data_IF_212167141171
#
_entry.id   IF_212167141171
#
_cell.length_a   1.000
_cell.length_b   1.000
_cell.length_c   1.000
_cell.angle_alpha   90.00
_cell.angle_beta   90.00
_cell.angle_gamma   90.00
#
_symmetry.space_group_name_H-M   'P 1'
#
loop_
_entity.id
_entity.type
_entity.pdbx_description
1 polymer ?
#
# COMPACT_ATOMS: atom_id res chain seq x y z
N UNK A 1 -10.36 20.66 19.87
CA UNK A 1 -11.83 21.11 19.12
C UNK A 1 -11.91 20.48 17.84
N UNK A 2 -13.00 19.88 17.36
CA UNK A 2 -13.60 19.31 16.14
C UNK A 2 -12.90 20.63 14.94
N UNK A 3 -12.32 20.00 13.78
CA UNK A 3 -12.10 21.31 12.90
C UNK A 3 -13.86 21.45 12.30
N UNK A 4 -13.63 22.75 11.71
CA UNK A 4 -14.89 22.77 11.27
C UNK A 4 -14.59 23.21 9.78
N UNK A 5 -14.79 22.76 8.37
CA UNK A 5 -14.83 23.11 7.13
C UNK A 5 -15.54 24.21 7.20
N UNK A 6 -15.11 25.59 6.31
CA UNK A 6 -15.75 26.60 5.77
C UNK A 6 -17.02 26.31 4.78
N UNK A 7 -17.89 26.86 4.41
CA UNK A 7 -19.09 26.70 3.86
C UNK A 7 -18.82 27.65 2.65
N UNK A 8 -18.50 27.10 1.47
CA UNK A 8 -18.39 28.09 0.62
C UNK A 8 -19.34 27.55 -0.42
N UNK A 9 -20.25 28.09 -1.16
CA UNK A 9 -21.65 27.78 -1.78
C UNK A 9 -21.38 27.27 -3.30
N UNK A 10 -21.43 26.45 -3.69
CA UNK A 10 -21.32 25.88 -4.87
C UNK A 10 -22.32 25.24 -5.82
N UNK A 11 -22.69 26.04 -6.70
CA UNK A 11 -24.15 25.60 -7.33
C UNK A 11 -23.40 24.71 -8.62
N UNK A 12 -24.27 23.19 -8.47
CA UNK A 12 -24.04 22.41 -9.46
C UNK A 12 -25.54 21.86 -9.84
N UNK A 13 -25.43 22.09 -11.78
CA UNK A 13 -27.07 21.71 -11.93
C UNK A 13 -26.66 20.61 -12.89
N UNK A 14 -27.71 19.06 -13.06
CA UNK A 14 -27.50 18.33 -13.39
C UNK A 14 -28.93 18.07 -14.21
N UNK A 15 -29.40 17.52 -15.28
CA UNK A 15 -30.56 17.24 -15.48
C UNK A 15 -32.12 18.02 -15.02
N UNK A 16 -31.22 19.39 -14.76
CA UNK A 16 -32.43 20.39 -14.71
C UNK A 16 -32.61 20.59 -13.23
N UNK A 17 -32.11 19.93 -12.27
CA UNK A 17 -31.77 20.41 -10.96
C UNK A 17 -30.70 21.07 -10.32
N UNK A 18 -31.04 21.79 -9.69
CA UNK A 18 -29.79 22.91 -9.22
C UNK A 18 -29.65 22.63 -7.11
N UNK A 19 -28.49 21.68 -7.08
CA UNK A 19 -27.91 21.84 -6.16
C UNK A 19 -27.11 22.37 -5.30
N UNK A 20 -26.77 22.94 -3.58
CA UNK A 20 -25.51 23.82 -3.67
C UNK A 20 -25.44 22.53 -2.66
N UNK A 21 -23.61 22.58 -3.19
CA UNK A 21 -22.50 22.18 -2.54
C UNK A 21 -21.35 22.91 -1.61
N UNK A 22 -21.50 23.15 -0.45
CA UNK A 22 -21.20 24.41 0.47
C UNK A 22 -19.31 23.34 0.65
N UNK A 23 -18.85 22.57 0.29
CA UNK A 23 -17.84 22.03 0.51
C UNK A 23 -17.11 21.30 -0.90
N UNK A 24 -17.43 21.85 -2.17
CA UNK A 24 -16.84 21.40 -3.39
C UNK A 24 -15.72 22.06 -3.75
N UNK A 25 -15.22 22.85 -2.34
CA UNK A 25 -13.94 23.48 -2.91
C UNK A 25 -13.08 22.91 -1.72
N UNK A 26 -13.14 21.48 -1.51
CA UNK A 26 -12.19 20.50 -0.71
C UNK A 26 -11.99 19.48 -2.16
N UNK A 27 -12.42 19.65 -2.70
CA UNK A 27 -11.64 18.89 -4.28
C UNK A 27 -11.14 19.84 -4.59
N UNK A 28 -9.62 19.10 -4.74
CA UNK A 28 -8.28 19.87 -5.41
C UNK A 28 -7.87 18.61 -6.41
N UNK A 29 -7.74 18.66 -7.65
CA UNK A 29 -7.72 18.07 -8.54
C UNK A 29 -5.42 17.80 -8.68
N UNK A 30 -5.37 19.57 -8.41
CA UNK A 30 -3.55 19.36 -8.13
C UNK A 30 -3.29 19.00 -6.59
N UNK A 31 -4.10 18.55 -5.82
CA UNK A 31 -3.59 18.54 -4.53
C UNK A 31 -2.74 19.19 -4.00
N UNK A 32 -2.70 20.54 -4.01
CA UNK A 32 -1.67 21.11 -3.62
C UNK A 32 -2.25 22.61 -2.52
N UNK A 33 -3.67 23.22 -3.18
CA UNK A 33 -4.50 23.89 -2.65
C UNK A 33 -4.10 23.82 -1.05
N UNK A 34 -3.42 25.66 -0.46
CA UNK A 34 -3.27 25.56 1.31
C UNK A 34 -4.36 24.99 1.81
N UNK A 35 -5.29 25.48 1.84
CA UNK A 35 -6.49 25.69 2.19
C UNK A 35 -7.22 24.30 2.42
N UNK A 36 -6.78 23.36 1.33
CA UNK A 36 -7.72 21.94 1.52
C UNK A 36 -6.74 21.48 2.33
N UNK A 37 -5.42 21.74 2.37
CA UNK A 37 -4.51 21.13 3.11
C UNK A 37 -4.11 21.22 4.19
N UNK A 38 -4.42 22.73 4.52
CA UNK A 38 -4.34 22.49 5.86
C UNK A 38 -5.63 21.87 6.88
N UNK A 39 -7.27 22.41 6.25
CA UNK A 39 -7.96 21.45 6.71
C UNK A 39 -7.82 19.80 7.02
N UNK A 40 -7.24 19.59 5.89
CA UNK A 40 -6.92 18.07 6.22
C UNK A 40 -5.89 18.07 7.20
N UNK A 41 -4.85 18.58 7.93
CA UNK A 41 -3.73 19.02 8.52
C UNK A 41 -4.33 19.01 9.94
N UNK A 42 -5.62 19.59 9.92
CA UNK A 42 -6.43 19.82 11.10
C UNK A 42 -7.17 18.77 11.82
N UNK A 43 -7.70 18.20 10.26
CA UNK A 43 -8.43 16.71 10.53
C UNK A 43 -7.72 15.38 11.09
N UNK A 44 -6.41 15.60 10.19
CA UNK A 44 -5.51 14.51 11.33
C UNK A 44 -5.11 14.91 12.77
N UNK A 45 -4.39 16.02 13.17
CA UNK A 45 -4.51 16.36 14.36
C UNK A 45 -5.48 16.00 15.01
N UNK A 46 -6.85 16.61 15.22
CA UNK A 46 -7.85 15.74 15.13
C UNK A 46 -7.97 14.49 15.90
N UNK A 47 -8.12 13.87 14.55
CA UNK A 47 -8.10 12.13 14.28
C UNK A 47 -6.49 11.83 15.84
N UNK A 48 -5.62 12.21 15.47
CA UNK A 48 -4.66 11.87 16.26
C UNK A 48 -4.85 12.04 18.01
N UNK A 49 -5.61 13.10 18.45
CA UNK A 49 -5.66 13.36 19.54
C UNK A 49 -6.78 12.79 20.66
N UNK A 50 -7.96 11.84 19.58
CA UNK A 50 -8.91 11.42 19.74
C UNK A 50 -8.35 10.20 19.97
N UNK A 51 -7.17 9.68 19.15
CA UNK A 51 -6.42 8.06 18.74
C UNK A 51 -6.01 8.18 20.49
N UNK A 52 -5.10 9.27 20.98
CA UNK A 52 -3.84 8.91 21.76
C UNK A 52 -4.20 7.98 22.83
N UNK A 53 -5.11 8.21 23.52
CA UNK A 53 -5.39 7.20 24.35
C UNK A 53 -5.36 5.89 24.48
N UNK A 54 -5.38 5.16 23.00
CA UNK A 54 -5.32 3.95 22.53
C UNK A 54 -3.95 3.72 22.29
N UNK A 55 -2.67 4.16 22.06
CA UNK A 55 -1.47 3.91 21.53
C UNK A 55 -1.31 2.65 21.71
N UNK A 56 -1.10 2.64 23.33
CA UNK A 56 -0.72 1.31 23.82
C UNK A 56 -1.33 -0.13 23.29
N UNK A 57 -3.05 0.53 22.82
CA UNK A 57 -3.75 -0.91 21.94
C UNK A 57 -3.30 -1.37 20.80
N UNK A 58 -3.43 -0.21 20.18
CA UNK A 58 -2.38 -0.12 18.65
C UNK A 58 -0.93 -0.87 18.51
N UNK A 59 -0.43 -0.25 19.43
CA UNK A 59 1.45 -1.06 19.23
C UNK A 59 1.01 -2.40 19.88
N UNK A 60 0.08 -2.81 20.61
CA UNK A 60 -0.23 -4.00 20.71
C UNK A 60 -0.96 -4.74 19.76
N UNK A 61 -1.79 -4.31 19.00
CA UNK A 61 -2.55 -5.01 17.62
C UNK A 61 -1.34 -5.20 16.98
N UNK A 62 -0.47 -4.16 16.51
CA UNK A 62 0.38 -3.81 15.16
C UNK A 62 1.48 -4.92 15.41
N UNK A 63 2.00 -5.38 17.03
CA UNK A 63 3.02 -6.53 17.69
C UNK A 63 2.48 -7.85 16.83
N UNK A 64 1.10 -7.90 17.66
CA UNK A 64 0.41 -9.36 17.40
C UNK A 64 0.04 -9.73 15.80
N UNK A 65 -0.51 -8.37 15.11
CA UNK A 65 0.01 -8.76 13.55
C UNK A 65 0.80 -9.30 12.95
N UNK A 66 2.28 -8.18 13.10
CA UNK A 66 3.44 -8.72 12.81
C UNK A 66 4.04 -10.09 13.35
N UNK A 67 3.90 -10.29 14.80
CA UNK A 67 4.17 -11.87 15.03
C UNK A 67 3.37 -13.14 14.01
N UNK A 68 2.24 -12.87 13.51
CA UNK A 68 1.41 -13.64 13.38
C UNK A 68 2.13 -14.23 11.63
N UNK A 69 2.71 -12.79 10.73
CA UNK A 69 3.72 -13.34 9.64
C UNK A 69 4.89 -13.75 9.83
N UNK A 70 4.98 -15.29 8.79
CA UNK A 70 6.49 -15.98 9.01
C UNK A 70 7.32 -14.98 8.23
N UNK A 71 8.16 -14.76 9.55
CA UNK A 71 9.86 -14.04 9.03
C UNK A 71 10.24 -14.34 7.66
N UNK A 72 9.73 -15.67 7.46
CA UNK A 72 10.74 -16.36 5.75
C UNK A 72 8.85 -16.75 5.57
N UNK A 73 8.72 -16.55 4.43
CA UNK A 73 7.71 -17.15 3.31
C UNK A 73 8.01 -17.58 2.26
N UNK A 74 7.88 -18.95 2.03
CA UNK A 74 7.77 -19.30 0.42
C UNK A 74 6.53 -19.64 -0.59
N UNK A 75 6.09 -19.09 -1.19
CA UNK A 75 4.98 -19.18 -2.26
C UNK A 75 5.04 -20.42 -2.40
N UNK A 76 3.80 -21.13 -2.51
CA UNK A 76 3.83 -22.79 -3.24
C UNK A 76 4.38 -23.17 -4.84
N UNK A 77 4.65 -23.94 -5.15
CA UNK A 77 5.54 -23.77 -6.58
C UNK A 77 4.20 -23.89 -7.20
N UNK A 78 4.47 -23.47 -8.90
CA UNK A 78 3.79 -23.78 -9.95
C UNK A 78 4.71 -23.94 -11.50
N UNK A 79 4.15 -24.88 -11.77
CA UNK A 79 5.05 -25.50 -13.40
C UNK A 79 4.58 -24.67 -14.28
N UNK A 80 5.55 -24.06 -15.08
CA UNK A 80 4.70 -23.04 -16.61
C UNK A 80 6.10 -23.57 -17.77
N UNK A 81 5.78 -23.64 -19.03
CA UNK A 81 7.04 -23.76 -20.38
C UNK A 81 8.58 -24.60 -19.97
N UNK A 82 8.15 -25.54 -18.97
CA UNK A 82 9.43 -26.56 -18.61
C UNK A 82 10.20 -26.14 -17.20
N UNK A 83 9.88 -24.78 -16.36
CA UNK A 83 10.24 -24.05 -14.99
C UNK A 83 9.25 -24.20 -14.33
N UNK A 84 9.83 -24.60 -12.41
CA UNK A 84 8.97 -24.31 -11.46
C UNK A 84 9.65 -23.00 -11.21
N UNK A 85 8.25 -22.43 -11.00
CA UNK A 85 8.36 -21.08 -9.86
C UNK A 85 7.98 -20.80 -8.61
N UNK A 86 8.60 -19.81 -7.85
CA UNK A 86 8.29 -19.55 -7.13
C UNK A 86 8.69 -18.06 -6.49
N UNK A 87 7.49 -17.57 -5.57
CA UNK A 87 8.47 -16.43 -5.28
C UNK A 87 8.68 -16.41 -3.60
N UNK A 88 9.83 -15.62 -3.07
CA UNK A 88 10.22 -15.69 -1.68
C UNK A 88 10.15 -14.45 -1.04
N UNK A 89 9.79 -14.22 0.41
CA UNK A 89 9.84 -13.40 1.28
C UNK A 89 11.36 -13.81 2.38
N UNK A 90 12.58 -13.32 2.37
CA UNK A 90 13.64 -13.22 3.11
C UNK A 90 13.16 -12.60 4.31
N UNK A 91 14.10 -13.01 5.32
CA UNK A 91 13.76 -12.08 6.87
C UNK A 91 14.67 -10.68 6.96
N UNK A 92 13.52 -9.56 7.16
CA UNK A 92 13.64 -8.46 6.60
C UNK A 92 13.86 -7.69 5.47
N UNK A 93 13.21 -8.58 4.50
CA UNK A 93 13.57 -7.80 3.22
C UNK A 93 11.61 -7.40 3.14
N UNK A 94 11.54 -6.26 2.62
CA UNK A 94 9.91 -5.92 2.25
C UNK A 94 9.30 -6.18 1.49
N UNK A 95 9.88 -6.74 0.02
CA UNK A 95 9.26 -7.35 -1.32
C UNK A 95 9.71 -8.72 -1.53
N UNK A 96 9.06 -9.48 -2.61
CA UNK A 96 9.43 -10.96 -2.73
C UNK A 96 10.32 -10.95 -3.91
N UNK A 97 11.45 -12.06 -3.34
CA UNK A 97 12.27 -12.45 -4.64
C UNK A 97 11.52 -13.56 -5.55
N UNK A 98 11.81 -13.43 -6.72
CA UNK A 98 11.45 -14.06 -7.85
C UNK A 98 12.01 -15.35 -9.03
N UNK A 99 11.84 -16.57 -8.28
CA UNK A 99 12.60 -17.50 -8.82
C UNK A 99 12.34 -18.32 -9.56
N UNK A 100 13.13 -19.04 -10.16
CA UNK A 100 12.81 -20.06 -11.00
C UNK A 100 13.26 -21.46 -10.77
N UNK A 101 13.06 -22.43 -11.09
CA UNK A 101 14.19 -23.49 -11.60
C UNK A 101 13.64 -24.31 -12.26
N UNK A 102 14.62 -25.91 -13.28
CA UNK A 102 13.88 -26.09 -14.44
C UNK A 102 13.16 -27.59 -13.93
N UNK A 103 11.87 -27.46 -14.37
CA UNK A 103 10.85 -28.60 -14.26
C UNK A 103 11.32 -30.52 -13.91
N UNK A 104 12.52 -30.26 -14.77
CA UNK A 104 13.12 -31.58 -14.25
C UNK A 104 13.84 -31.60 -13.02
N UNK A 105 14.23 -30.59 -12.55
CA UNK A 105 15.13 -30.44 -11.41
C UNK A 105 14.45 -30.64 -9.90
N UNK A 106 15.05 -32.18 -8.63
CA UNK A 106 14.53 -32.02 -7.72
C UNK A 106 14.13 -30.66 -7.14
N UNK A 107 13.51 -30.43 -5.86
CA UNK A 107 12.63 -28.93 -5.52
C UNK A 107 14.02 -28.72 -4.53
N UNK A 108 14.88 -29.52 -3.97
CA UNK A 108 15.85 -29.22 -3.27
C UNK A 108 17.23 -28.44 -4.14
N UNK A 109 16.95 -28.60 -5.81
CA UNK A 109 17.97 -28.35 -6.41
C UNK A 109 18.09 -26.77 -6.02
N UNK A 110 18.97 -25.90 -6.58
CA UNK A 110 19.56 -24.54 -7.28
C UNK A 110 18.72 -23.89 -7.53
N UNK A 111 17.84 -22.73 -7.24
CA UNK A 111 16.81 -21.94 -7.79
C UNK A 111 17.40 -20.63 -7.95
N UNK A 112 17.27 -20.37 -9.74
CA UNK A 112 17.24 -18.96 -10.26
C UNK A 112 17.15 -17.91 -9.83
N UNK A 113 17.70 -17.07 -9.27
CA UNK A 113 16.92 -15.33 -8.93
C UNK A 113 16.19 -15.04 -10.77
N UNK A 114 15.03 -14.87 -10.78
CA UNK A 114 14.36 -13.95 -12.20
C UNK A 114 14.72 -12.16 -11.77
N UNK A 115 14.45 -12.09 -10.92
CA UNK A 115 14.05 -11.26 -9.62
C UNK A 115 13.75 -10.42 -8.48
N UNK A 116 15.07 -9.67 -8.27
CA UNK A 116 14.79 -9.57 -6.76
C UNK A 116 14.07 -7.84 -6.69
N UNK A 117 12.95 -7.90 -6.19
CA UNK A 117 12.29 -6.74 -5.74
C UNK A 117 12.90 -5.77 -4.62
N UNK A 118 13.15 -6.02 -4.04
CA UNK A 118 14.42 -5.09 -2.70
C UNK A 118 15.44 -4.70 -3.66
N UNK A 119 16.02 -5.31 -4.19
CA UNK A 119 17.34 -4.50 -5.28
C UNK A 119 16.77 -3.63 -6.35
N UNK A 120 15.65 -3.65 -6.58
CA UNK A 120 14.92 -3.01 -7.66
C UNK A 120 14.43 -1.90 -6.73
N UNK A 121 13.63 -1.64 -5.49
CA UNK A 121 13.49 -1.13 -4.34
C UNK A 121 14.50 -0.25 -3.94
N UNK A 122 15.65 -0.49 -4.13
CA UNK A 122 16.89 0.10 -3.19
C UNK A 122 17.34 1.44 -2.85
N UNK A 123 16.58 2.07 -4.11
CA UNK A 123 16.73 3.40 -4.25
C UNK A 123 15.19 4.38 -4.51
N UNK A 124 14.57 3.85 -4.43
CA UNK A 124 13.14 4.28 -4.45
C UNK A 124 12.43 5.12 -3.41
N UNK A 125 11.66 5.66 -3.04
CA UNK A 125 10.71 6.00 -1.66
C UNK A 125 9.63 5.07 -2.33
N UNK A 126 9.03 4.99 -3.15
CA UNK A 126 7.76 3.77 -3.71
C UNK A 126 8.13 3.08 -4.48
N UNK A 127 8.31 1.48 -4.44
CA UNK A 127 8.29 0.35 -5.59
C UNK A 127 7.00 -0.13 -5.56
N UNK A 128 6.54 -0.50 -6.80
CA UNK A 128 5.24 -1.76 -7.10
C UNK A 128 5.48 -2.18 -8.03
N UNK A 129 5.55 -3.81 -8.02
CA UNK A 129 5.49 -4.88 -9.03
C UNK A 129 3.83 -4.73 -9.36
N UNK A 130 3.64 -4.30 -10.89
CA UNK A 130 2.06 -4.35 -11.28
C UNK A 130 2.12 -5.65 -11.77
N UNK A 131 2.86 -6.26 -12.46
CA UNK A 131 2.78 -7.74 -13.04
C UNK A 131 4.07 -8.05 -13.50
N UNK A 132 4.38 -9.36 -13.68
CA UNK A 132 5.50 -10.04 -14.01
C UNK A 132 4.61 -11.07 -15.28
N UNK A 133 5.11 -11.28 -16.65
CA UNK A 133 4.58 -12.12 -17.55
C UNK A 133 5.95 -13.22 -17.77
N UNK A 134 5.56 -14.41 -17.71
CA UNK A 134 6.63 -15.62 -18.74
C UNK A 134 6.48 -15.79 -19.88
N UNK A 135 6.06 -15.20 -20.89
CA UNK A 135 5.95 -15.70 -22.37
C UNK A 135 6.81 -17.20 -22.66
#
# INVERSE_FOLDING_TARGET
>A
MLPKAARIPHAMTLHGDTRIDNYYWLRDDTRSQPEVLDYLQQENSYGHRVMASQQALQDRILKEIIDRIPQREVSAPYIKNGYRYRHIYEPGCEYAIYQRQSAFSEEWDEWETLLDANKRAAHSEFYSMGGMAIT
#
